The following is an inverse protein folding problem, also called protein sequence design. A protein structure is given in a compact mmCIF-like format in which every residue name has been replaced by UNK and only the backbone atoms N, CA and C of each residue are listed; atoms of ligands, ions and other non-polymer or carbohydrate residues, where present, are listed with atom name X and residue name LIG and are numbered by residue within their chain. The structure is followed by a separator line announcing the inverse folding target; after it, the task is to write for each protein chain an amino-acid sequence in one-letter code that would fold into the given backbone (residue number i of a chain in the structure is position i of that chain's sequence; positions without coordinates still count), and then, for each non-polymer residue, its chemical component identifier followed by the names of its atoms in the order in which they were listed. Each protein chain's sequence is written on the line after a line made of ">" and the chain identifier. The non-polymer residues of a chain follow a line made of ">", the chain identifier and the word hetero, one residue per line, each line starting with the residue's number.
data_IF_973602878621
#
_entry.id   IF_973602878621
#
_cell.length_a   1.000
_cell.length_b   1.000
_cell.length_c   1.000
_cell.angle_alpha   90.00
_cell.angle_beta   90.00
_cell.angle_gamma   90.00
#
_symmetry.space_group_name_H-M   'P 1'
#
loop_
_entity.id
_entity.type
_entity.pdbx_description
1 polymer ?
#
# COMPACT_ATOMS: atom_id res chain seq x y z
N UNK A 1 8.18 1.56 24.01
CA UNK A 1 8.53 1.62 22.31
C UNK A 1 9.05 0.51 21.68
N UNK A 2 9.04 0.23 20.15
CA UNK A 2 9.49 -0.54 19.18
C UNK A 2 10.62 -1.16 19.92
N UNK A 3 11.54 0.30 19.65
CA UNK A 3 13.44 0.11 19.93
C UNK A 3 13.73 -0.95 21.18
N UNK A 4 13.33 -0.31 22.40
CA UNK A 4 13.26 -1.44 23.55
C UNK A 4 12.84 -2.57 23.43
N UNK A 5 11.31 -2.91 22.51
CA UNK A 5 10.93 -3.98 22.37
C UNK A 5 12.14 -5.49 21.19
N UNK A 6 12.31 -4.22 20.58
CA UNK A 6 13.56 -5.31 19.78
C UNK A 6 14.77 -5.65 20.41
N UNK A 7 15.10 -4.53 21.39
CA UNK A 7 16.28 -4.96 21.98
C UNK A 7 15.90 -6.13 23.27
N UNK A 8 14.95 -6.12 23.48
CA UNK A 8 14.91 -6.86 24.38
C UNK A 8 13.81 -8.17 24.18
N UNK A 9 13.53 -8.00 23.58
CA UNK A 9 12.38 -9.84 22.76
C UNK A 9 13.48 -10.74 22.75
N UNK A 10 13.11 -11.95 23.84
CA UNK A 10 13.99 -13.23 23.26
C UNK A 10 12.62 -14.58 22.51
N UNK A 11 13.06 -14.89 21.69
CA UNK A 11 12.28 -16.03 21.00
C UNK A 11 12.99 -16.89 20.37
N UNK A 12 12.55 -18.19 20.01
CA UNK A 12 12.76 -19.63 19.44
C UNK A 12 13.10 -19.11 18.16
N UNK A 13 14.35 -19.38 17.97
CA UNK A 13 15.04 -19.64 16.57
C UNK A 13 14.09 -20.81 15.93
N UNK A 14 14.71 -20.59 14.13
CA UNK A 14 14.19 -22.00 13.50
C UNK A 14 15.25 -23.31 13.48
N UNK A 15 16.16 -22.87 14.80
CA UNK A 15 16.89 -23.90 15.18
C UNK A 15 16.42 -24.82 16.53
N UNK A 16 15.55 -24.25 16.94
CA UNK A 16 14.61 -24.00 17.94
C UNK A 16 15.51 -23.66 19.43
N UNK A 17 16.66 -22.52 19.27
CA UNK A 17 17.26 -21.70 20.42
C UNK A 17 16.50 -21.23 20.70
N UNK A 18 16.42 -20.81 22.00
CA UNK A 18 16.16 -19.55 22.39
C UNK A 18 17.03 -18.49 22.75
N UNK A 19 16.78 -17.03 21.75
CA UNK A 19 17.53 -15.78 21.72
C UNK A 19 17.43 -14.50 21.86
N UNK A 20 18.18 -13.85 21.97
CA UNK A 20 17.34 -12.23 21.20
C UNK A 20 18.39 -11.87 20.37
N UNK A 21 17.72 -10.89 19.42
CA UNK A 21 17.86 -10.45 18.32
C UNK A 21 19.48 -9.65 18.35
N UNK A 22 20.28 -9.96 17.09
CA UNK A 22 21.59 -9.27 17.15
C UNK A 22 21.84 -8.00 17.01
N UNK A 23 22.35 -7.50 17.00
CA UNK A 23 22.69 -5.74 16.74
C UNK A 23 22.45 -5.62 15.11
N UNK A 24 22.62 -6.95 14.49
CA UNK A 24 22.68 -6.28 12.92
C UNK A 24 21.40 -6.58 12.29
N UNK A 25 20.73 -7.83 12.97
CA UNK A 25 19.37 -7.91 13.02
C UNK A 25 18.63 -6.95 13.35
N UNK A 26 18.43 -5.76 14.63
CA UNK A 26 17.77 -4.92 14.98
C UNK A 26 18.11 -3.98 13.70
N UNK A 27 19.32 -3.31 13.67
CA UNK A 27 19.58 -2.79 12.84
C UNK A 27 19.02 -2.86 11.28
N UNK A 28 18.84 -3.90 10.87
CA UNK A 28 17.77 -4.22 9.55
C UNK A 28 16.80 -4.15 9.73
N UNK A 29 16.02 -4.64 10.72
CA UNK A 29 14.47 -3.85 11.30
C UNK A 29 14.39 -2.19 10.79
N UNK A 30 15.48 -1.54 11.68
CA UNK A 30 15.00 0.00 11.45
C UNK A 30 15.22 0.53 10.28
N UNK A 31 16.46 -0.14 9.29
CA UNK A 31 16.34 -0.19 8.13
C UNK A 31 14.93 -0.42 7.00
N UNK A 32 14.45 -1.69 7.66
CA UNK A 32 13.37 -2.17 6.63
C UNK A 32 12.21 -1.06 7.14
N UNK A 33 11.78 -0.99 8.46
CA UNK A 33 10.74 0.39 8.93
C UNK A 33 11.27 1.70 8.29
N UNK A 34 12.30 2.07 8.49
CA UNK A 34 12.52 3.60 7.96
C UNK A 34 12.38 3.34 6.80
N UNK A 35 12.86 3.14 5.78
CA UNK A 35 12.55 2.11 3.75
C UNK A 35 11.40 2.09 3.17
N UNK A 36 10.39 1.16 4.22
CA UNK A 36 9.27 0.62 3.41
C UNK A 36 8.20 1.15 4.09
N UNK A 37 7.96 1.92 5.16
CA UNK A 37 7.07 2.85 5.69
C UNK A 37 6.91 4.00 5.33
N UNK A 38 7.63 4.77 5.12
CA UNK A 38 7.74 6.39 4.81
C UNK A 38 7.09 6.57 3.38
N UNK A 39 7.92 6.15 2.56
CA UNK A 39 7.23 6.53 0.50
C UNK A 39 6.02 5.87 0.29
N UNK A 40 5.98 4.80 0.87
CA UNK A 40 4.61 3.49 0.11
C UNK A 40 3.57 4.22 0.95
N UNK A 41 3.24 4.84 2.54
CA UNK A 41 2.13 5.56 3.11
C UNK A 41 1.92 7.33 2.35
N UNK A 42 3.01 7.48 2.00
CA UNK A 42 3.14 8.90 1.69
C UNK A 42 2.57 9.10 0.23
N UNK A 43 2.62 8.07 -0.26
CA UNK A 43 2.15 7.62 -1.72
C UNK A 43 0.45 7.15 -1.48
N UNK A 44 0.43 6.66 -0.57
CA UNK A 44 -1.24 6.16 -0.25
C UNK A 44 -2.08 7.57 0.18
N UNK A 45 -1.35 8.51 0.98
CA UNK A 45 -2.16 9.52 1.13
C UNK A 45 -2.38 10.53 -0.28
N UNK A 46 -1.21 10.89 -1.50
CA UNK A 46 -1.16 11.33 -2.51
C UNK A 46 -2.62 10.98 -3.18
N UNK A 47 -2.29 9.51 -3.37
CA UNK A 47 -3.16 8.57 -4.37
C UNK A 47 -4.86 9.12 -3.87
N UNK A 48 -5.10 8.90 -2.33
CA UNK A 48 -6.13 9.21 -1.82
C UNK A 48 -6.57 10.50 -2.38
N UNK A 49 -6.02 11.47 -2.22
CA UNK A 49 -6.43 13.10 -2.72
C UNK A 49 -6.81 13.04 -3.67
N UNK A 50 -5.80 12.50 -4.70
CA UNK A 50 -6.12 12.60 -6.41
C UNK A 50 -7.49 11.88 -6.36
N UNK A 51 -7.71 10.70 -6.12
CA UNK A 51 -8.67 9.64 -6.43
C UNK A 51 -10.33 10.58 -5.83
N UNK A 52 -10.42 10.93 -4.92
CA UNK A 52 -10.88 11.43 -4.72
C UNK A 52 -11.70 12.82 -4.99
N UNK A 53 -10.61 13.66 -5.90
CA UNK A 53 -10.22 15.14 -6.65
C UNK A 53 -11.63 14.56 -7.65
N UNK A 54 -11.00 13.31 -8.12
CA UNK A 54 -11.49 13.29 -9.64
C UNK A 54 -13.19 12.24 -9.29
N UNK A 55 -13.37 11.82 -8.10
CA UNK A 55 -14.81 11.46 -7.81
C UNK A 55 -14.85 12.67 -6.70
N UNK A 56 -15.30 13.91 -6.99
CA UNK A 56 -15.99 14.20 -5.88
C UNK A 56 -17.29 14.17 -5.37
N UNK A 57 -18.37 13.22 -5.82
CA UNK A 57 -19.16 13.24 -5.70
C UNK A 57 -19.46 12.17 -4.33
N UNK A 58 -18.52 11.35 -4.25
CA UNK A 58 -18.05 10.06 -2.61
C UNK A 58 -16.98 10.94 -2.27
N UNK A 59 -16.48 12.18 -2.50
CA UNK A 59 -15.37 12.68 -1.17
C UNK A 59 -17.06 13.47 -0.45
N UNK A 60 -17.93 13.76 -1.46
CA UNK A 60 -19.28 14.26 -0.29
C UNK A 60 -19.84 13.59 0.00
N UNK A 61 -19.27 12.37 -0.30
CA UNK A 61 -20.14 11.38 0.93
C UNK A 61 -19.74 10.80 2.07
N UNK A 62 -18.16 10.71 1.90
CA UNK A 62 -17.54 10.60 2.86
C UNK A 62 -17.69 11.62 3.94
N UNK A 63 -17.71 13.30 3.50
CA UNK A 63 -17.57 14.40 4.14
C UNK A 63 -19.20 14.21 5.17
N UNK A 64 -20.27 13.44 4.87
CA UNK A 64 -21.33 13.27 5.61
C UNK A 64 -21.10 12.56 6.29
N UNK A 65 -20.40 11.31 5.74
CA UNK A 65 -20.53 10.07 6.29
C UNK A 65 -19.25 9.20 6.53
N UNK A 66 -18.45 10.26 7.45
CA UNK A 66 -16.91 9.37 7.55
C UNK A 66 -17.29 8.01 8.36
N UNK A 67 -18.14 7.61 8.38
CA UNK A 67 -18.34 5.50 8.82
C UNK A 67 -17.67 5.27 7.24
N UNK A 68 -17.80 5.88 6.57
CA UNK A 68 -17.26 4.90 5.10
C UNK A 68 -14.95 4.80 5.09
N UNK A 69 -15.07 5.83 5.90
CA UNK A 69 -13.59 6.01 5.59
C UNK A 69 -12.77 4.83 5.28
N UNK A 70 -12.80 3.78 6.31
CA UNK A 70 -12.25 2.62 6.24
C UNK A 70 -12.11 1.29 4.99
N UNK A 71 -13.38 1.68 4.60
CA UNK A 71 -13.73 0.96 3.42
C UNK A 71 -13.07 2.07 2.02
N UNK A 72 -13.34 3.23 2.09
CA UNK A 72 -12.42 4.08 1.09
C UNK A 72 -11.21 4.00 0.80
N UNK A 73 -10.58 4.15 1.88
CA UNK A 73 -9.00 3.45 2.18
C UNK A 73 -8.98 2.22 1.34
N UNK A 74 -9.34 1.14 2.05
CA UNK A 74 -9.31 0.04 1.32
C UNK A 74 -9.16 0.00 -0.72
N UNK A 75 -10.35 0.64 -0.85
CA UNK A 75 -10.80 0.73 -2.29
C UNK A 75 -9.77 1.63 -2.93
N UNK A 76 -9.15 2.77 -2.09
CA UNK A 76 -7.80 3.15 -3.10
C UNK A 76 -6.16 2.43 -2.94
N UNK A 77 -6.18 1.49 -1.83
CA UNK A 77 -5.35 0.83 -1.96
C UNK A 77 -5.79 -0.38 -2.88
N UNK A 78 -6.45 -1.10 -3.51
CA UNK A 78 -7.19 -1.58 -4.75
C UNK A 78 -6.86 -1.21 -5.98
N UNK A 79 -8.12 -0.04 -5.95
CA UNK A 79 -7.25 0.55 -6.89
C UNK A 79 -6.32 1.44 -7.47
N UNK A 80 -5.32 1.57 -6.84
CA UNK A 80 -4.05 2.94 -6.95
C UNK A 80 -2.89 2.34 -6.35
N UNK A 81 -2.73 1.23 -5.87
CA UNK A 81 -2.08 0.85 -4.95
C UNK A 81 -0.45 1.51 -4.81
N UNK A 82 0.30 1.82 -4.03
CA UNK A 82 1.49 2.16 -4.12
C UNK A 82 2.63 1.78 -4.61
N UNK A 83 2.51 0.50 -4.50
CA UNK A 83 3.66 -0.19 -4.82
C UNK A 83 2.77 -1.54 -5.96
N UNK A 84 2.55 -0.91 -7.22
CA UNK A 84 1.90 -1.69 -8.03
C UNK A 84 2.53 -2.88 -8.69
N UNK A 85 3.81 -3.39 -8.30
CA UNK A 85 4.83 -4.60 -8.73
C UNK A 85 5.59 -4.77 -7.96
N UNK A 86 5.87 -6.22 -7.83
CA UNK A 86 6.89 -7.10 -6.60
C UNK A 86 7.64 -7.54 -7.57
N UNK A 87 8.95 -8.50 -7.23
CA UNK A 87 9.61 -8.89 -8.50
C UNK A 87 10.19 -10.39 -7.39
N UNK A 88 10.55 -11.65 -7.86
CA UNK A 88 10.74 -12.85 -7.42
C UNK A 88 11.91 -13.29 -7.90
N UNK A 89 12.93 -13.31 -7.63
CA UNK A 89 14.24 -14.25 -8.20
C UNK A 89 13.71 -15.68 -8.50
N UNK A 90 14.32 -16.67 -9.70
CA UNK A 90 13.86 -17.59 -9.83
C UNK A 90 14.58 -18.88 -9.08
N UNK A 91 15.05 -19.51 -8.24
CA UNK A 91 16.11 -20.55 -7.19
C UNK A 91 15.78 -21.47 -8.07
N UNK A 92 15.27 -22.20 -8.53
CA UNK A 92 15.11 -23.40 -9.60
C UNK A 92 13.97 -23.19 -10.71
N UNK A 93 14.24 -24.21 -12.02
CA UNK A 93 12.82 -24.08 -12.53
C UNK A 93 11.65 -24.37 -11.85
N UNK A 94 10.73 -23.32 -12.56
CA UNK A 94 9.34 -23.58 -12.05
C UNK A 94 8.24 -23.56 -13.32
N UNK A 95 7.26 -24.74 -12.90
CA UNK A 95 6.78 -24.27 -14.53
C UNK A 95 5.36 -23.33 -13.79
N UNK A 96 4.49 -22.72 -14.83
CA UNK A 96 3.81 -21.48 -14.45
C UNK A 96 2.76 -21.74 -15.93
N UNK A 97 1.55 -22.50 -15.72
CA UNK A 97 0.28 -22.67 -16.77
C UNK A 97 1.19 -23.51 -17.91
N UNK A 98 1.79 -24.58 -17.84
CA UNK A 98 2.22 -25.07 -18.50
C UNK A 98 3.99 -24.56 -19.80
N UNK A 99 4.28 -23.66 -18.95
CA UNK A 99 5.46 -22.57 -19.56
C UNK A 99 6.46 -23.32 -18.33
N UNK A 100 7.11 -23.63 -18.64
CA UNK A 100 8.94 -23.25 -17.47
C UNK A 100 9.57 -22.33 -17.51
N UNK A 101 9.48 -21.70 -16.34
CA UNK A 101 10.43 -20.06 -16.12
C UNK A 101 11.53 -20.89 -15.33
N UNK A 102 12.81 -20.20 -16.54
CA UNK A 102 14.32 -21.40 -15.75
C UNK A 102 14.43 -20.15 -14.65
N UNK A 103 15.54 -21.73 -13.95
CA UNK A 103 16.19 -20.69 -12.94
C UNK A 103 17.42 -19.45 -13.27
N UNK A 104 17.22 -18.66 -11.87
CA UNK A 104 18.06 -17.19 -12.81
C UNK A 104 16.96 -16.36 -13.22
N UNK A 105 15.73 -16.71 -13.58
CA UNK A 105 15.24 -15.40 -14.26
C UNK A 105 14.07 -14.52 -12.44
N UNK A 106 13.79 -13.41 -13.32
CA UNK A 106 12.97 -12.96 -12.59
C UNK A 106 11.62 -12.81 -12.93
N UNK A 107 10.43 -12.89 -12.03
CA UNK A 107 8.92 -13.08 -12.12
C UNK A 107 8.79 -11.88 -11.73
N UNK A 108 8.12 -10.99 -12.56
CA UNK A 108 7.30 -9.72 -12.07
C UNK A 108 5.49 -9.96 -11.94
N UNK A 109 5.68 -9.57 -10.13
CA UNK A 109 3.82 -9.94 -9.81
C UNK A 109 3.09 -8.79 -9.80
N UNK A 110 2.32 -8.71 -10.50
CA UNK A 110 1.86 -7.15 -11.30
C UNK A 110 0.48 -7.08 -10.40
N UNK A 111 0.65 -6.91 -8.77
CA UNK A 111 -0.46 -6.46 -8.13
C UNK A 111 -1.58 -5.19 -8.42
N UNK A 112 -0.92 -4.33 -9.37
CA UNK A 112 -1.93 -3.24 -9.23
C UNK A 112 -2.88 -4.29 -10.76
N UNK A 113 -2.48 -4.56 -11.56
CA UNK A 113 -3.38 -5.84 -12.28
C UNK A 113 -4.37 -6.70 -11.98
N UNK A 114 -3.72 -7.33 -10.79
CA UNK A 114 -4.41 -8.61 -10.28
C UNK A 114 -5.73 -7.66 -9.15
N UNK A 115 -5.28 -6.78 -8.51
CA UNK A 115 -6.66 -5.78 -8.26
C UNK A 115 -7.21 -5.05 -9.06
N UNK A 116 -7.12 -5.44 -10.44
CA UNK A 116 -8.56 -5.12 -11.07
C UNK A 116 -8.73 -6.17 -12.00
N UNK A 117 -8.73 -7.20 -11.47
CA UNK A 117 -8.97 -8.50 -12.40
C UNK A 117 -10.52 -8.71 -12.07
N UNK A 118 -10.92 -8.80 -13.37
CA UNK A 118 -12.87 -8.89 -13.48
C UNK A 118 -13.28 -9.98 -13.04
N UNK A 119 -12.63 -11.07 -13.14
CA UNK A 119 -12.77 -12.50 -12.65
C UNK A 119 -13.26 -12.28 -10.99
N UNK A 120 -12.58 -11.24 -10.00
CA UNK A 120 -12.54 -11.32 -8.97
C UNK A 120 -13.19 -9.92 -8.60
N UNK A 121 -13.32 -8.41 -9.37
CA UNK A 121 -13.93 -7.85 -9.01
C UNK A 121 -15.28 -7.39 -9.95
N UNK A 122 -16.33 -7.07 -10.00
CA UNK A 122 -17.45 -6.71 -10.53
C UNK A 122 -17.30 -5.28 -10.58
N UNK A 123 -17.08 -4.78 -12.12
CA UNK A 123 -16.86 -3.49 -13.06
C UNK A 123 -15.19 -2.98 -12.06
N UNK A 124 -14.23 -3.29 -12.50
CA UNK A 124 -12.82 -3.48 -11.69
C UNK A 124 -11.90 -2.21 -11.96
N UNK A 125 -12.51 -1.35 -12.82
CA UNK A 125 -11.83 0.15 -12.93
C UNK A 125 -12.87 1.24 -12.53
N UNK A 126 -13.59 0.65 -12.30
CA UNK A 126 -14.58 1.61 -11.20
C UNK A 126 -13.87 1.81 -9.94
N UNK A 127 -14.01 3.15 -9.40
CA UNK A 127 -13.66 3.65 -7.56
C UNK A 127 -14.89 3.58 -7.55
N UNK A 128 -15.18 2.87 -6.12
CA UNK A 128 -16.43 2.67 -5.44
C UNK A 128 -16.19 2.55 -4.11
N UNK A 129 -16.34 3.82 -3.19
CA UNK A 129 -15.80 3.40 -1.47
C UNK A 129 -16.68 2.92 -1.20
N UNK A 130 -17.98 2.24 -1.40
CA UNK A 130 -18.65 1.12 -0.76
C UNK A 130 -18.70 -0.48 -1.29
N UNK A 131 -17.70 -0.73 -1.84
CA UNK A 131 -17.31 -1.47 -2.62
C UNK A 131 -16.58 -2.81 -1.55
N UNK A 132 -17.70 -3.83 -1.83
CA UNK A 132 -17.23 -5.00 -0.45
C UNK A 132 -15.57 -5.46 -1.04
N UNK A 133 -14.69 -5.14 -0.24
CA UNK A 133 -13.04 -5.65 -0.89
C UNK A 133 -12.98 -6.99 0.54
N UNK A 134 -13.22 -8.06 -0.27
CA UNK A 134 -12.95 -9.47 0.79
C UNK A 134 -10.97 -9.16 0.72
N UNK A 135 -10.64 -9.10 0.44
CA UNK A 135 -9.02 -9.29 -0.71
C UNK A 135 -8.58 -8.45 -1.38
N UNK A 136 -7.29 -7.90 -1.24
CA UNK A 136 -6.44 -7.30 -2.42
C UNK A 136 -4.68 -7.89 -2.16
N UNK A 137 -4.66 -7.93 -3.29
CA UNK A 137 -3.09 -8.33 -2.90
C UNK A 137 -2.02 -6.95 -3.57
N UNK A 138 -2.42 -5.72 -2.71
CA UNK A 138 -2.22 -4.30 -2.13
C UNK A 138 -0.85 -4.78 -1.47
N UNK A 139 -0.68 -5.38 -0.36
CA UNK A 139 -0.32 -5.75 0.84
C UNK A 139 0.53 -7.36 0.50
N UNK A 140 0.85 -7.68 -0.60
CA UNK A 140 1.02 -9.58 -1.02
C UNK A 140 0.09 -10.03 -0.25
N UNK A 141 0.81 -11.27 -0.41
CA UNK A 141 0.35 -12.75 0.00
C UNK A 141 0.92 -13.50 0.86
N UNK A 142 0.87 -14.20 1.33
CA UNK A 142 1.60 -15.68 1.81
C UNK A 142 2.74 -14.83 3.59
N UNK A 143 3.95 -15.97 3.52
CA UNK A 143 4.78 -15.58 4.40
C UNK A 143 5.70 -13.77 3.84
N UNK A 144 5.15 -13.17 2.87
CA UNK A 144 5.69 -11.98 2.75
C UNK A 144 4.73 -10.87 2.66
N UNK A 145 3.85 -11.06 3.29
CA UNK A 145 2.41 -10.62 3.84
C UNK A 145 3.09 -9.28 4.19
N UNK A 146 2.73 -7.79 4.22
CA UNK A 146 3.05 -6.75 4.38
C UNK A 146 2.98 -6.00 5.76
N UNK A 147 4.30 -6.35 6.33
CA UNK A 147 4.46 -6.23 8.56
C UNK A 147 3.35 -4.81 8.46
N UNK A 148 3.48 -3.66 7.28
CA UNK A 148 2.87 -2.55 8.20
C UNK A 148 1.66 -2.30 7.65
N UNK A 149 1.00 -3.42 7.22
CA UNK A 149 -0.29 -3.14 6.63
C UNK A 149 -1.46 -2.23 6.98
N UNK A 150 -1.47 -2.86 8.57
CA UNK A 150 -2.40 -2.18 9.62
C UNK A 150 -1.88 -1.06 9.52
N UNK A 151 -0.78 -0.57 9.68
CA UNK A 151 -0.46 1.17 10.35
C UNK A 151 -0.80 1.67 8.98
N UNK A 152 -0.23 1.04 7.93
CA UNK A 152 -0.51 1.76 6.65
C UNK A 152 -2.02 2.51 6.54
N UNK A 153 -3.01 1.60 6.75
CA UNK A 153 -3.82 1.78 6.74
C UNK A 153 -4.46 2.55 7.70
N UNK A 154 -4.25 2.53 9.28
CA UNK A 154 -4.67 3.62 10.04
C UNK A 154 -4.02 5.11 9.62
N UNK A 155 -2.46 5.40 9.56
CA UNK A 155 -2.06 6.30 8.71
C UNK A 155 -3.06 6.87 7.88
N UNK A 156 -3.39 6.07 6.36
CA UNK A 156 -4.14 7.10 5.58
C UNK A 156 -5.74 6.93 6.14
N UNK A 157 -6.51 6.19 7.02
CA UNK A 157 -7.40 6.66 8.08
C UNK A 157 -7.64 8.22 8.40
N UNK A 158 -6.37 7.88 9.54
CA UNK A 158 -6.35 9.20 10.06
C UNK A 158 -6.22 10.72 9.46
N UNK A 159 -4.92 10.32 8.32
CA UNK A 159 -5.08 11.38 7.67
C UNK A 159 -6.12 11.60 6.67
N UNK A 160 -7.53 11.21 6.05
CA UNK A 160 -8.03 11.33 4.96
C UNK A 160 -9.24 12.07 6.07
N UNK A 161 -9.04 11.72 7.58
CA UNK A 161 -10.20 12.11 8.75
C UNK A 161 -10.01 13.37 8.65
N UNK A 162 -8.54 13.41 9.09
CA UNK A 162 -7.94 15.21 9.87
C UNK A 162 -8.35 15.89 8.57
N UNK A 163 -8.09 15.62 7.10
CA UNK A 163 -8.26 16.67 6.15
C UNK A 163 -9.38 16.43 5.67
N UNK A 164 -10.71 15.89 5.71
CA UNK A 164 -12.08 16.34 5.21
C UNK A 164 -12.52 17.31 6.41
N UNK A 165 -12.35 16.92 7.82
CA UNK A 165 -12.83 17.99 8.61
C UNK A 165 -12.45 19.25 8.20
N UNK A 166 -11.14 19.65 7.91
CA UNK A 166 -10.45 21.16 7.30
C UNK A 166 -10.95 21.27 6.10
N UNK A 167 -10.72 20.44 4.98
CA UNK A 167 -11.23 20.84 3.86
C UNK A 167 -11.91 19.40 3.08
N UNK A 168 -13.21 20.63 2.83
CA UNK A 168 -14.12 19.50 2.66
C UNK A 168 -14.25 19.01 0.90
N UNK A 169 -13.38 20.06 0.13
CA UNK A 169 -13.57 19.86 -0.74
C UNK A 169 -12.07 20.53 -1.71
N UNK A 170 -11.37 19.77 -2.54
CA UNK A 170 -10.60 20.38 -3.36
C UNK A 170 -10.55 19.54 -4.53
N UNK A 171 -9.90 20.42 -5.50
CA UNK A 171 -9.00 20.17 -6.98
C UNK A 171 -7.74 20.13 -6.63
N UNK A 172 -6.91 19.18 -7.55
CA UNK A 172 -5.73 19.30 -8.29
C UNK A 172 -5.01 20.11 -8.86
N UNK A 173 -4.56 21.18 -8.84
CA UNK A 173 -3.43 21.70 -9.10
C UNK A 173 -2.26 21.15 -10.27
N UNK A 174 -2.79 20.56 -11.39
CA UNK A 174 -2.62 19.77 -12.63
C UNK A 174 -1.16 20.57 -13.46
N UNK A 175 -1.21 22.48 -13.60
CA UNK A 175 -0.21 22.36 -13.85
C UNK A 175 1.61 22.57 -12.78
N UNK A 176 1.02 22.18 -11.56
CA UNK A 176 2.23 22.22 -11.04
C UNK A 176 2.47 20.39 -10.62
N UNK A 177 1.59 20.11 -10.39
CA UNK A 177 1.70 18.29 -9.70
C UNK A 177 2.66 17.62 -10.83
N UNK A 178 3.56 17.17 -10.04
CA UNK A 178 4.71 16.38 -10.46
C UNK A 178 4.72 14.98 -9.82
N UNK A 179 4.48 13.95 -11.04
CA UNK A 179 4.60 12.34 -10.93
C UNK A 179 5.85 11.76 -10.33
N UNK A 180 5.64 11.59 -9.17
CA UNK A 180 7.49 10.26 -9.19
C UNK A 180 8.03 9.60 -9.85
N UNK A 181 9.06 9.68 -10.23
CA UNK A 181 9.64 8.64 -11.38
C UNK A 181 10.35 7.94 -10.78
N UNK A 182 10.11 6.81 -10.18
CA UNK A 182 10.90 5.59 -9.37
C UNK A 182 10.34 4.09 -10.14
N UNK A 183 11.02 3.05 -9.71
CA UNK A 183 10.83 1.56 -10.58
C UNK A 183 10.00 0.77 -9.65
N UNK A 184 9.98 1.20 -8.56
CA UNK A 184 9.12 0.20 -7.57
C UNK A 184 7.60 1.23 -6.73
N UNK A 185 7.69 1.96 -6.52
CA UNK A 185 6.69 3.07 -5.61
C UNK A 185 6.12 4.11 -6.85
N UNK A 186 4.69 3.80 -6.99
CA UNK A 186 3.88 4.55 -7.24
C UNK A 186 3.64 6.21 -7.28
N UNK A 187 3.31 7.39 -7.48
CA UNK A 187 2.75 8.30 -6.76
C UNK A 187 3.29 9.75 -7.38
N UNK A 188 3.37 10.61 -6.67
CA UNK A 188 3.20 11.86 -6.75
C UNK A 188 4.63 12.49 -5.88
N UNK A 189 5.62 13.37 -6.41
CA UNK A 189 6.85 14.07 -5.77
C UNK A 189 5.92 15.23 -4.71
N UNK A 190 5.07 15.81 -5.72
CA UNK A 190 3.92 16.79 -5.20
C UNK A 190 2.99 16.80 -5.90
N UNK A 191 1.68 17.09 -5.22
CA UNK A 191 -0.01 17.04 -5.83
C UNK A 191 -0.20 18.18 -5.39
N UNK A 192 0.23 19.13 -5.50
CA UNK A 192 -0.79 20.85 -4.99
C UNK A 192 -1.82 20.60 -4.96
N UNK A 193 -2.94 21.18 -4.09
CA UNK A 193 -3.99 21.57 -4.17
C UNK A 193 -5.15 22.72 -4.16
N UNK A 194 -6.34 23.07 -4.94
CA UNK A 194 -7.08 24.20 -4.30
C UNK A 194 -8.28 23.77 -3.19
N UNK A 195 -7.72 24.19 -2.09
CA UNK A 195 -8.81 23.82 -1.09
C UNK A 195 -10.58 24.74 -1.03
N UNK A 196 -11.37 24.79 -0.89
CA UNK A 196 -12.95 25.45 -0.92
C UNK A 196 -13.51 25.19 0.37
#
# INVERSE_FOLDING_TARGET
>A
DLMTQLLTIEFEDETGKNRRLSRDEILGYVRLLAGAGNETTTRLIGWTGKVLADHPEQLAELVKDPSLINNAIDEVLRFEPPSPVQARYVTQDVEHYGQIVPKGSVILLLNASANRDDRKYENPDKFDIRRKIDQTLTFGHGIHFCLGSHLAKLEGRVALQEIIKRFPRWKIDWENAKQARTSTVRGWDSLPVFTY
#
